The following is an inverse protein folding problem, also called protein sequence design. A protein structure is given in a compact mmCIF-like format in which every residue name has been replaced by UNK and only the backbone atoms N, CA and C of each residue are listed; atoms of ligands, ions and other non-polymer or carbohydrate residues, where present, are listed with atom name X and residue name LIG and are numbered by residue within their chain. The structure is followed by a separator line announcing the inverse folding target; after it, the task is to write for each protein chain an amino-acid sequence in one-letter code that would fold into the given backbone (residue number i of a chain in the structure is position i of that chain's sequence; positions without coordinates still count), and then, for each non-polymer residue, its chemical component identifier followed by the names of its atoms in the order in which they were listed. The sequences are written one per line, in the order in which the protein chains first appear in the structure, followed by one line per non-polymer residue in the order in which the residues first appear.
data_IF_064188071671
#
_entry.id   IF_064188071671
#
_cell.length_a   1.000
_cell.length_b   1.000
_cell.length_c   1.000
_cell.angle_alpha   90.00
_cell.angle_beta   90.00
_cell.angle_gamma   90.00
#
_symmetry.space_group_name_H-M   'P 1'
#
loop_
_entity.id
_entity.type
_entity.pdbx_description
1 polymer ?
#
# COMPACT_ATOMS: atom_id res chain seq x y z
N UNK A 1 -0.27 3.09 -3.67
CA UNK A 1 -1.76 3.30 -3.55
C UNK A 1 -1.66 2.37 -2.37
N UNK A 2 -2.78 3.13 -1.58
CA UNK A 2 -3.03 2.01 -0.44
C UNK A 2 -4.53 1.74 -1.02
N UNK A 3 -4.88 0.47 -0.26
CA UNK A 3 -6.62 0.26 -0.68
C UNK A 3 -6.66 -0.67 0.61
N UNK A 4 -8.17 -0.48 1.31
CA UNK A 4 -8.52 -0.76 2.36
C UNK A 4 -8.78 -2.93 2.05
N UNK A 5 -8.50 -3.40 1.18
CA UNK A 5 -9.12 -4.73 1.19
C UNK A 5 -8.30 -5.28 -0.44
N UNK A 6 -8.22 -6.36 -0.67
CA UNK A 6 -7.81 -6.63 -2.07
C UNK A 6 -8.93 -6.53 -2.69
N UNK A 7 -10.19 -6.36 -2.16
CA UNK A 7 -11.36 -6.54 -3.22
C UNK A 7 -11.77 -4.94 -3.66
N UNK A 8 -11.11 -4.42 -2.70
CA UNK A 8 -10.56 -2.44 -3.35
C UNK A 8 -9.97 -2.83 -4.22
N UNK A 9 -8.83 -3.41 -4.07
CA UNK A 9 -7.70 -3.52 -5.15
C UNK A 9 -8.64 -3.76 -6.72
N UNK A 10 -9.21 -5.59 -6.45
CA UNK A 10 -10.03 -5.67 -7.73
C UNK A 10 -10.77 -4.85 -8.24
N UNK A 11 -11.54 -4.39 -7.75
CA UNK A 11 -12.37 -3.24 -8.33
C UNK A 11 -11.91 -2.09 -8.82
N UNK A 12 -10.66 -1.24 -8.10
CA UNK A 12 -9.85 -0.44 -9.00
C UNK A 12 -9.22 -0.79 -10.06
N UNK A 13 -8.63 -2.13 -10.03
CA UNK A 13 -8.21 -2.76 -11.45
C UNK A 13 -8.72 -3.14 -12.57
N UNK A 14 -10.09 -3.16 -12.24
CA UNK A 14 -11.03 -3.28 -13.10
C UNK A 14 -11.94 -1.83 -13.88
N UNK A 15 -11.96 -0.76 -13.08
CA UNK A 15 -11.94 0.48 -13.87
C UNK A 15 -11.52 0.86 -15.22
N UNK A 16 -12.08 0.77 -16.19
CA UNK A 16 -11.94 1.06 -17.51
C UNK A 16 -10.98 1.92 -17.72
N UNK A 17 -10.84 3.19 -17.29
CA UNK A 17 -10.15 4.31 -16.77
C UNK A 17 -8.51 3.71 -16.69
N UNK A 18 -8.36 2.62 -15.63
CA UNK A 18 -7.47 1.97 -15.40
C UNK A 18 -6.91 0.93 -16.18
N UNK A 19 -7.60 0.32 -16.79
CA UNK A 19 -7.42 -0.35 -17.61
C UNK A 19 -6.64 0.08 -18.98
N UNK A 20 -7.36 1.59 -19.55
CA UNK A 20 -6.60 2.30 -20.96
C UNK A 20 -5.24 2.95 -20.06
N UNK A 21 -5.12 3.09 -19.21
CA UNK A 21 -3.59 3.60 -18.85
C UNK A 21 -2.48 2.47 -18.65
N UNK A 22 -3.38 1.20 -18.01
CA UNK A 22 -2.60 0.73 -18.24
C UNK A 22 -1.47 -0.51 -18.98
N UNK A 23 -2.93 -0.26 -20.46
CA UNK A 23 -2.39 -0.35 -22.31
C UNK A 23 -1.59 0.45 -22.37
N UNK A 24 -1.69 1.33 -22.37
CA UNK A 24 -1.14 2.68 -22.75
C UNK A 24 0.59 2.40 -22.29
N UNK A 25 0.86 2.18 -21.05
CA UNK A 25 1.68 1.46 -20.05
C UNK A 25 2.88 0.20 -20.87
N UNK A 26 1.70 -0.58 -21.08
CA UNK A 26 2.39 -1.91 -21.67
C UNK A 26 2.89 -1.38 -23.39
N UNK A 27 2.11 -0.26 -23.78
CA UNK A 27 2.33 -0.46 -25.24
C UNK A 27 3.55 0.38 -26.07
N UNK A 28 4.36 0.90 -24.89
CA UNK A 28 5.22 1.73 -25.02
C UNK A 28 5.38 2.92 -24.33
N UNK A 29 5.16 3.22 -23.11
CA UNK A 29 5.56 4.06 -22.33
C UNK A 29 6.53 3.58 -20.89
N UNK A 30 6.76 2.42 -20.74
CA UNK A 30 7.22 1.23 -20.14
C UNK A 30 8.05 0.76 -20.50
N UNK A 31 9.65 0.85 -20.45
CA UNK A 31 10.69 -0.49 -20.89
C UNK A 31 10.67 -1.88 -20.12
N UNK A 32 9.85 -1.57 -19.04
CA UNK A 32 10.09 -2.75 -17.80
C UNK A 32 8.95 -2.19 -16.78
N UNK A 33 7.79 -3.07 -16.28
CA UNK A 33 7.33 -2.58 -14.64
C UNK A 33 7.31 -4.09 -14.45
N UNK A 34 7.00 -4.29 -12.48
CA UNK A 34 6.88 -4.73 -11.73
C UNK A 34 5.73 -4.67 -10.39
N UNK A 35 5.20 -5.00 -10.47
CA UNK A 35 3.99 -4.95 -9.34
C UNK A 35 4.10 -5.80 -7.99
N UNK A 36 4.45 -5.46 -6.84
CA UNK A 36 4.83 -6.00 -5.64
C UNK A 36 3.03 -5.34 -5.11
N UNK A 37 2.44 -6.28 -4.02
CA UNK A 37 1.13 -6.37 -3.49
C UNK A 37 1.22 -6.88 -2.14
N UNK A 38 1.47 -5.92 -0.96
CA UNK A 38 1.59 -6.02 0.45
C UNK A 38 0.50 -5.84 1.65
N UNK A 39 0.93 -6.79 2.39
CA UNK A 39 -0.35 -6.45 3.13
C UNK A 39 0.61 -5.53 4.67
N UNK A 40 -0.28 -4.36 5.39
CA UNK A 40 -0.30 -3.95 6.79
C UNK A 40 -0.23 -5.01 7.71
N UNK A 41 1.11 -5.09 8.09
CA UNK A 41 0.94 -5.97 9.36
C UNK A 41 1.27 -5.40 10.59
N UNK A 42 1.54 -4.05 10.62
CA UNK A 42 1.17 -3.34 11.80
C UNK A 42 1.16 -1.48 11.29
N UNK A 43 0.53 -0.96 11.95
CA UNK A 43 -0.01 0.54 11.71
C UNK A 43 0.18 1.74 13.18
N UNK A 44 0.94 2.32 13.60
CA UNK A 44 1.41 2.75 14.47
C UNK A 44 1.50 3.94 14.46
N UNK A 45 1.47 5.15 14.89
CA UNK A 45 1.55 6.78 14.54
C UNK A 45 2.33 7.44 15.70
N UNK A 46 2.94 8.53 15.97
CA UNK A 46 3.18 9.01 17.13
C UNK A 46 2.13 8.78 18.61
N UNK A 47 1.15 8.72 18.24
CA UNK A 47 0.09 8.93 18.87
C UNK A 47 -0.37 7.90 19.17
N UNK A 48 -1.10 7.30 18.20
CA UNK A 48 -1.46 5.69 17.85
C UNK A 48 -0.47 5.11 17.87
N UNK A 49 -0.26 4.07 19.41
CA UNK A 49 1.21 3.19 20.06
C UNK A 49 0.53 1.50 20.27
N UNK A 50 -0.51 2.11 19.63
CA UNK A 50 -1.45 -0.02 20.33
C UNK A 50 -0.42 -1.25 19.07
N UNK A 51 0.12 -0.76 17.74
CA UNK A 51 0.75 -2.19 17.26
C UNK A 51 2.31 -1.67 17.03
N UNK A 52 2.79 -0.53 17.75
CA UNK A 52 4.21 -0.08 18.09
C UNK A 52 5.14 -1.08 18.74
N UNK A 53 6.32 -1.81 18.33
CA UNK A 53 7.26 -2.98 18.54
C UNK A 53 7.33 -1.92 20.36
N UNK A 54 7.66 -3.42 20.97
CA UNK A 54 7.71 -3.13 22.50
C UNK A 54 9.39 -2.31 22.96
N UNK A 55 10.09 -2.77 21.62
CA UNK A 55 11.76 -1.99 21.91
C UNK A 55 11.56 -0.41 21.48
N UNK A 56 10.40 0.12 20.40
CA UNK A 56 9.97 1.20 20.18
C UNK A 56 9.45 2.17 21.08
N UNK A 57 8.60 1.52 21.89
CA UNK A 57 7.60 1.74 23.10
C UNK A 57 8.08 1.96 24.24
N UNK A 58 9.28 1.08 24.59
CA UNK A 58 10.46 1.00 25.40
C UNK A 58 11.21 2.36 25.65
N UNK A 59 11.61 2.80 24.20
CA UNK A 59 12.30 3.99 24.30
C UNK A 59 11.27 5.28 24.12
N UNK A 60 10.39 5.02 24.04
CA UNK A 60 9.95 6.60 23.34
C UNK A 60 8.60 6.83 24.25
N UNK A 61 7.88 6.06 24.91
CA UNK A 61 6.53 6.30 25.47
C UNK A 61 6.78 6.26 26.78
N UNK A 62 8.55 7.01 27.70
CA UNK A 62 8.27 7.29 28.86
C UNK A 62 8.76 8.46 28.64
N UNK A 63 7.93 9.35 28.63
CA UNK A 63 7.89 10.74 29.11
C UNK A 63 6.38 11.18 29.77
#
# INVERSE_FOLDING_TARGET
SFFENEKAVQNWRNLSLHRKAQAAGRNGIFNDYRLRVVSVIRDYGMFKREEAPEDSRARHDKD
#
